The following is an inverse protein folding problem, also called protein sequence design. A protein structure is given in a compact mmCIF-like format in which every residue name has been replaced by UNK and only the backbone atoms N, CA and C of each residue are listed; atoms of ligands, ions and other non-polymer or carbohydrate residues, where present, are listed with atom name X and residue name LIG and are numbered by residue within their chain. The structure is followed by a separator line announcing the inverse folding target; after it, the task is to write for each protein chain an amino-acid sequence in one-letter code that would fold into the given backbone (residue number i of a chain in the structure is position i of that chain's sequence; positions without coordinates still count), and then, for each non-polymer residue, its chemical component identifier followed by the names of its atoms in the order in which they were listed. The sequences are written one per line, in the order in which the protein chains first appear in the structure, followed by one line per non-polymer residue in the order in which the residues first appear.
data_IF_820344989830
#
_entry.id   IF_820344989830
#
_cell.length_a   1.000
_cell.length_b   1.000
_cell.length_c   1.000
_cell.angle_alpha   90.00
_cell.angle_beta   90.00
_cell.angle_gamma   90.00
#
_symmetry.space_group_name_H-M   'P 1'
#
loop_
_entity.id
_entity.type
_entity.pdbx_description
1 polymer ?
#
# COMPACT_ATOMS: atom_id res chain seq x y z
N UNK A 1 45.10 -13.94 20.06
CA UNK A 1 43.93 -14.97 19.19
C UNK A 1 42.48 -13.99 18.66
N UNK A 2 43.06 -12.62 18.96
CA UNK A 2 41.80 -11.28 19.06
C UNK A 2 41.72 -11.22 17.16
N UNK A 3 42.88 -10.93 16.82
CA UNK A 3 43.48 -10.19 15.41
C UNK A 3 42.93 -11.32 14.51
N UNK A 4 42.88 -12.42 14.06
CA UNK A 4 42.42 -13.13 13.20
C UNK A 4 40.88 -12.82 12.65
N UNK A 5 40.10 -13.22 14.14
CA UNK A 5 38.69 -12.64 13.86
C UNK A 5 38.41 -11.80 13.85
N UNK A 6 39.18 -10.47 14.12
CA UNK A 6 38.71 -9.39 13.24
C UNK A 6 38.90 -8.98 12.46
N UNK A 7 39.62 -9.46 11.75
CA UNK A 7 39.88 -9.76 10.15
C UNK A 7 38.85 -10.31 9.59
N UNK A 8 38.57 -11.85 10.21
CA UNK A 8 37.38 -12.21 9.52
C UNK A 8 36.16 -11.96 9.02
N UNK A 9 36.03 -10.93 10.87
CA UNK A 9 34.65 -10.00 10.88
C UNK A 9 34.56 -8.76 9.52
N UNK A 10 35.38 -7.83 9.57
CA UNK A 10 35.54 -7.27 8.77
C UNK A 10 35.47 -7.60 7.36
N UNK A 11 36.08 -9.03 6.95
CA UNK A 11 36.01 -9.60 5.03
C UNK A 11 34.43 -9.74 5.30
N UNK A 12 33.60 -10.18 6.23
CA UNK A 12 32.51 -10.86 6.02
C UNK A 12 31.33 -9.14 6.02
N UNK A 13 31.89 -8.48 6.57
CA UNK A 13 30.88 -7.09 6.48
C UNK A 13 31.15 -6.77 5.27
N UNK A 14 31.94 -6.37 4.86
CA UNK A 14 32.55 -5.99 3.50
C UNK A 14 31.87 -6.62 2.21
N UNK A 15 31.98 -7.72 2.27
CA UNK A 15 31.54 -8.75 1.43
C UNK A 15 29.44 -8.88 1.55
N UNK A 16 29.33 -8.60 2.20
CA UNK A 16 28.02 -8.80 2.78
C UNK A 16 27.21 -7.00 2.18
N UNK A 17 28.34 -6.14 2.30
CA UNK A 17 27.90 -4.77 2.23
C UNK A 17 27.76 -4.58 0.74
N UNK A 18 28.86 -5.83 -0.16
CA UNK A 18 29.25 -5.63 -1.47
C UNK A 18 27.84 -6.12 -2.18
N UNK A 19 27.72 -7.08 -1.43
CA UNK A 19 25.54 -7.88 -2.31
C UNK A 19 24.93 -7.06 -2.28
N UNK A 20 25.00 -6.31 -1.21
CA UNK A 20 23.54 -5.30 -0.81
C UNK A 20 23.45 -4.15 -2.09
N UNK A 21 25.17 -3.78 -1.99
CA UNK A 21 24.90 -2.56 -2.84
C UNK A 21 24.94 -2.83 -4.84
N UNK A 22 25.08 -4.52 -4.98
CA UNK A 22 24.78 -4.98 -5.88
C UNK A 22 23.05 -5.44 -6.18
N UNK A 23 22.82 -5.09 -5.45
CA UNK A 23 20.80 -5.76 -5.49
C UNK A 23 20.57 -7.38 -5.35
N UNK A 24 22.42 -7.99 -5.03
CA UNK A 24 22.02 -9.85 -5.28
C UNK A 24 21.03 -10.47 -4.39
N UNK A 25 20.26 -9.49 -3.65
CA UNK A 25 19.79 -9.87 -2.65
C UNK A 25 17.61 -9.80 -3.19
N UNK A 26 17.77 -8.74 -3.41
CA UNK A 26 16.67 -7.66 -4.14
C UNK A 26 15.96 -8.53 -4.27
N UNK A 27 15.85 -9.45 -5.78
CA UNK A 27 15.14 -10.55 -6.03
C UNK A 27 14.50 -11.31 -4.77
N UNK A 28 15.37 -12.01 -4.13
CA UNK A 28 15.06 -13.02 -2.79
C UNK A 28 14.19 -12.46 -1.87
N UNK A 29 14.53 -10.91 -0.93
CA UNK A 29 13.57 -9.91 -0.24
C UNK A 29 11.87 -10.05 -1.12
N UNK A 30 12.04 -9.36 -2.36
CA UNK A 30 11.14 -9.20 -2.92
C UNK A 30 9.73 -10.41 -3.03
N UNK A 31 10.88 -11.61 -3.50
CA UNK A 31 10.25 -13.03 -3.61
C UNK A 31 9.54 -13.73 -1.81
N UNK A 32 10.31 -13.03 -0.69
CA UNK A 32 9.69 -13.41 0.13
C UNK A 32 8.33 -12.66 0.89
N UNK A 33 8.53 -11.00 -0.19
CA UNK A 33 7.86 -10.39 0.84
C UNK A 33 6.63 -10.98 -0.09
N UNK A 34 6.21 -11.15 -1.18
CA UNK A 34 5.30 -11.28 -2.30
C UNK A 34 4.48 -12.99 -1.38
N UNK A 35 5.59 -13.72 -1.07
CA UNK A 35 4.98 -14.68 -0.10
C UNK A 35 4.47 -14.53 0.87
N UNK A 36 5.08 -13.61 1.69
CA UNK A 36 4.37 -13.03 3.07
C UNK A 36 2.67 -12.87 3.00
N UNK A 37 2.73 -11.47 1.92
CA UNK A 37 1.39 -11.33 1.58
C UNK A 37 0.32 -12.30 1.14
N UNK A 38 0.75 -13.18 0.29
CA UNK A 38 -0.27 -14.40 0.24
C UNK A 38 -0.70 -14.90 1.62
N UNK A 39 0.40 -15.68 2.02
CA UNK A 39 0.10 -16.39 3.33
C UNK A 39 -0.64 -15.47 4.17
N UNK A 40 -0.49 -13.85 4.13
CA UNK A 40 -1.70 -12.90 5.01
C UNK A 40 -2.87 -12.89 4.54
N UNK A 41 -3.07 -13.41 2.98
CA UNK A 41 -4.55 -13.14 3.01
C UNK A 41 -4.99 -14.46 2.92
N UNK A 42 -4.09 -15.45 2.47
CA UNK A 42 -4.60 -16.55 3.05
C UNK A 42 -5.32 -17.01 4.03
N UNK A 43 -4.16 -17.12 5.33
CA UNK A 43 -4.38 -16.79 6.68
C UNK A 43 -6.04 -15.81 7.25
N UNK A 44 -6.25 -14.67 6.61
CA UNK A 44 -6.89 -14.15 6.96
C UNK A 44 -8.31 -14.48 6.53
N UNK A 45 -8.55 -15.23 5.57
CA UNK A 45 -9.67 -15.76 4.66
C UNK A 45 -10.33 -17.35 5.53
N UNK A 46 -9.04 -18.16 6.28
CA UNK A 46 -8.87 -19.43 6.75
C UNK A 46 -10.18 -19.15 8.11
N UNK A 47 -8.87 -17.83 8.68
CA UNK A 47 -9.66 -17.29 10.21
C UNK A 47 -11.55 -17.02 10.18
N UNK A 48 -12.09 -16.68 8.75
CA UNK A 48 -13.30 -15.95 8.79
C UNK A 48 -13.37 -14.69 8.79
N UNK A 49 -12.01 -13.63 9.65
CA UNK A 49 -12.18 -12.62 9.68
C UNK A 49 -12.66 -11.72 7.83
N UNK A 50 -11.98 -12.87 6.55
CA UNK A 50 -12.46 -12.34 5.97
C UNK A 50 -13.80 -12.46 5.99
N UNK A 51 -14.97 -11.56 6.84
CA UNK A 51 -16.87 -11.91 6.72
C UNK A 51 -16.61 -11.60 5.42
N UNK A 52 -17.55 -12.31 4.55
CA UNK A 52 -18.02 -12.77 3.29
C UNK A 52 -17.87 -11.02 2.69
N UNK A 53 -17.47 -10.83 1.73
CA UNK A 53 -16.65 -9.60 1.44
C UNK A 53 -18.36 -9.06 0.95
N UNK A 54 -18.42 -8.05 2.02
CA UNK A 54 -19.71 -7.18 2.14
C UNK A 54 -18.97 -6.32 1.17
N UNK A 55 -20.49 -5.77 -0.08
CA UNK A 55 -19.96 -5.28 -0.76
C UNK A 55 -19.58 -3.86 -0.91
N UNK A 56 -18.21 -3.77 -0.79
CA UNK A 56 -17.89 -2.37 -0.93
C UNK A 56 -17.29 -1.89 -2.20
N UNK A 57 -17.63 -0.47 -2.22
CA UNK A 57 -17.66 -0.18 -3.69
C UNK A 57 -16.08 1.03 -3.34
N UNK A 58 -14.83 1.41 -3.80
CA UNK A 58 -14.15 1.75 -3.79
C UNK A 58 -13.89 2.58 -4.98
N UNK A 59 -13.80 4.36 -4.82
CA UNK A 59 -14.16 5.52 -5.73
C UNK A 59 -12.92 5.75 -6.00
N UNK A 60 -12.09 5.55 -6.75
CA UNK A 60 -10.55 6.49 -6.97
C UNK A 60 -10.17 7.64 -7.08
N UNK A 61 -9.67 8.27 -7.41
CA UNK A 61 -9.05 9.47 -8.13
C UNK A 61 -7.24 9.02 -8.29
N UNK A 62 -7.63 9.19 -9.88
CA UNK A 62 -6.66 8.52 -10.82
C UNK A 62 -6.39 9.95 -11.75
N UNK A 63 -5.53 9.69 -12.73
CA UNK A 63 -4.89 10.61 -13.61
C UNK A 63 -6.01 10.81 -14.67
N UNK A 64 -6.59 10.00 -15.21
CA UNK A 64 -7.95 10.11 -16.19
C UNK A 64 -9.08 10.95 -15.18
N UNK A 65 -9.18 10.87 -14.10
CA UNK A 65 -10.22 11.76 -13.42
C UNK A 65 -9.67 13.29 -13.19
N UNK A 66 -8.43 13.76 -13.43
CA UNK A 66 -8.48 14.65 -13.59
C UNK A 66 -7.83 15.71 -15.12
N UNK A 67 -8.27 14.57 -15.80
CA UNK A 67 -8.27 14.59 -17.81
C UNK A 67 -9.48 14.95 -17.92
N UNK A 68 -10.39 14.30 -17.39
CA UNK A 68 -11.79 13.88 -17.42
C UNK A 68 -12.65 15.19 -16.83
N UNK A 69 -12.08 15.23 -15.63
CA UNK A 69 -12.98 16.80 -14.71
C UNK A 69 -12.17 18.02 -15.36
N UNK A 70 -11.02 17.85 -15.71
CA UNK A 70 -10.24 19.07 -16.02
C UNK A 70 -10.00 19.84 -15.21
N UNK A 71 -10.19 19.70 -13.89
CA UNK A 71 -9.91 20.43 -12.27
C UNK A 71 -8.57 19.92 -11.89
N UNK A 72 -8.16 21.27 -11.01
CA UNK A 72 -6.86 20.99 -10.58
C UNK A 72 -6.59 20.24 -8.96
N UNK A 73 -5.99 19.22 -8.15
CA UNK A 73 -6.60 19.27 -6.87
C UNK A 73 -5.77 20.30 -6.12
N UNK A 74 -6.44 20.40 -5.20
CA UNK A 74 -7.57 19.75 -4.42
C UNK A 74 -8.74 19.96 -5.06
N UNK A 75 -10.02 19.26 -5.16
CA UNK A 75 -11.23 18.95 -5.72
C UNK A 75 -11.99 20.31 -4.37
N UNK A 76 -12.68 20.69 -5.00
CA UNK A 76 -13.71 21.87 -4.24
C UNK A 76 -14.88 20.65 -3.50
N UNK A 77 -15.32 21.27 -1.90
CA UNK A 77 -15.41 19.98 -1.07
C UNK A 77 -17.03 20.16 -1.79
N UNK A 78 -17.86 21.20 -2.27
CA UNK A 78 -19.33 20.98 -2.89
C UNK A 78 -19.46 19.88 -3.91
N UNK A 79 -18.02 19.67 -4.83
CA UNK A 79 -17.87 18.35 -5.56
C UNK A 79 -18.09 16.85 -4.67
N UNK A 80 -16.83 16.66 -3.33
CA UNK A 80 -17.72 15.81 -2.62
C UNK A 80 -18.87 15.31 -1.86
N UNK A 81 -19.23 16.71 -1.45
CA UNK A 81 -20.50 16.62 -1.42
C UNK A 81 -21.86 16.14 -2.26
N UNK A 82 -21.34 16.61 -3.38
CA UNK A 82 -22.50 15.78 -4.36
C UNK A 82 -22.52 14.47 -4.63
N UNK A 83 -20.97 14.12 -4.81
CA UNK A 83 -20.33 12.99 -4.70
C UNK A 83 -21.32 11.83 -3.25
N UNK A 84 -21.05 12.07 -2.45
CA UNK A 84 -21.87 11.62 -1.13
C UNK A 84 -23.27 11.13 -1.46
N UNK A 85 -24.25 12.54 -2.06
CA UNK A 85 -25.32 12.48 -2.13
C UNK A 85 -25.68 11.63 -3.70
N UNK A 86 -25.23 11.08 -4.15
CA UNK A 86 -25.27 10.36 -5.35
C UNK A 86 -25.04 9.02 -4.91
N UNK A 87 -23.83 8.90 -3.64
CA UNK A 87 -23.72 7.18 -3.06
C UNK A 87 -24.52 6.99 -2.05
N UNK A 88 -25.25 7.74 -1.45
CA UNK A 88 -26.70 7.90 -0.42
C UNK A 88 -27.71 7.28 -1.00
N UNK A 89 -27.76 7.45 -2.42
CA UNK A 89 -29.17 7.38 -2.81
C UNK A 89 -29.42 5.31 -2.76
N UNK A 90 -27.89 4.99 -2.93
CA UNK A 90 -27.91 3.72 -2.55
C UNK A 90 -27.47 2.66 -1.27
N UNK A 91 -27.86 3.60 -0.27
CA UNK A 91 -28.10 3.22 1.38
C UNK A 91 -27.21 2.22 1.10
N UNK A 92 -25.68 2.75 1.49
CA UNK A 92 -24.75 1.96 1.72
C UNK A 92 -24.74 1.68 3.67
N UNK A 93 -24.35 1.08 4.59
CA UNK A 93 -23.99 1.18 5.52
C UNK A 93 -23.29 2.09 6.41
N UNK A 94 -22.34 2.98 5.50
CA UNK A 94 -21.44 3.59 5.80
C UNK A 94 -20.63 4.28 4.09
N UNK A 95 -20.38 6.02 4.34
CA UNK A 95 -19.42 6.43 3.62
C UNK A 95 -18.35 6.98 4.13
N UNK A 96 -16.77 6.60 3.69
CA UNK A 96 -15.59 6.98 3.94
C UNK A 96 -14.83 7.71 3.25
N UNK A 97 -14.05 8.70 3.53
CA UNK A 97 -13.10 9.56 2.75
C UNK A 97 -11.86 9.14 3.41
N UNK A 98 -10.64 8.69 2.11
CA UNK A 98 -9.27 8.68 2.20
C UNK A 98 -8.58 9.62 1.75
N UNK A 99 -8.94 10.79 1.90
CA UNK A 99 -8.73 12.21 1.47
C UNK A 99 -8.06 13.15 2.25
N UNK A 100 -7.60 14.42 2.24
CA UNK A 100 -6.86 15.02 3.21
C UNK A 100 -7.86 16.19 2.63
N UNK A 101 -8.60 17.12 3.81
CA UNK A 101 -9.14 18.30 3.22
C UNK A 101 -8.46 19.41 3.86
N UNK A 102 -7.62 19.83 3.03
CA UNK A 102 -6.87 20.73 3.26
C UNK A 102 -7.29 21.91 3.66
N UNK A 103 -8.40 22.30 2.71
CA UNK A 103 -8.51 23.82 2.24
C UNK A 103 -10.18 23.60 2.78
N UNK A 104 -11.28 24.75 3.27
CA UNK A 104 -12.26 24.51 3.58
C UNK A 104 -13.72 24.71 2.45
#
# INVERSE_FOLDING_TARGET
MTFRALIGGVVVAALVVATALMGALDSFELGMLDRLFELRGALLQRLGTHSQARPIVIVSIDEDSFDELNIPWPFPRAMHARLIDTLAAAHPLAIGFDVLFAEP
#
